data_IF_443272652175
#
_entry.id   IF_443272652175
#
_cell.length_a   1.000
_cell.length_b   1.000
_cell.length_c   1.000
_cell.angle_alpha   90.00
_cell.angle_beta   90.00
_cell.angle_gamma   90.00
#
_symmetry.space_group_name_H-M   'P 1'
#
loop_
_entity.id
_entity.type
_entity.pdbx_description
1 polymer ?
#
# COMPACT_ATOMS: atom_id res chain seq x y z
N UNK A 1 -31.36 47.24 5.54
CA UNK A 1 -31.69 46.30 5.25
C UNK A 1 -30.30 45.22 4.24
N UNK A 2 -30.11 46.06 3.63
CA UNK A 2 -29.09 45.93 2.20
C UNK A 2 -28.10 44.67 2.81
N UNK A 3 -27.25 45.26 3.87
CA UNK A 3 -25.99 44.63 4.69
C UNK A 3 -26.01 43.20 5.22
N UNK A 4 -27.17 43.21 5.63
CA UNK A 4 -27.56 41.85 6.26
C UNK A 4 -27.75 40.76 5.46
N UNK A 5 -28.52 41.23 4.09
CA UNK A 5 -28.59 40.33 2.54
C UNK A 5 -27.50 40.13 2.30
N UNK A 6 -26.32 40.79 2.07
CA UNK A 6 -24.87 40.23 2.08
C UNK A 6 -24.28 39.63 2.64
N UNK A 7 -24.06 39.59 4.06
CA UNK A 7 -23.67 39.03 4.61
C UNK A 7 -24.01 37.57 4.69
N UNK A 8 -25.88 37.66 4.45
CA UNK A 8 -25.90 35.99 4.63
C UNK A 8 -25.96 35.45 2.88
N UNK A 9 -25.63 35.51 2.07
CA UNK A 9 -25.36 35.71 0.73
C UNK A 9 -23.84 35.31 0.78
N UNK A 10 -22.95 35.86 1.10
CA UNK A 10 -21.66 35.94 1.40
C UNK A 10 -21.29 34.16 2.02
N UNK A 11 -21.93 34.12 3.62
CA UNK A 11 -21.96 33.16 4.38
C UNK A 11 -22.25 31.60 3.45
N UNK A 12 -23.53 31.74 2.86
CA UNK A 12 -24.22 30.54 1.96
C UNK A 12 -23.42 30.88 0.93
N UNK A 13 -22.51 31.40 0.03
CA UNK A 13 -21.78 31.06 -1.36
C UNK A 13 -19.87 30.15 -0.37
N UNK A 14 -19.72 30.40 0.80
CA UNK A 14 -18.53 30.26 1.34
C UNK A 14 -18.98 28.55 2.04
N UNK A 15 -20.59 28.53 2.14
CA UNK A 15 -21.13 27.09 2.67
C UNK A 15 -21.17 26.54 1.24
N UNK A 16 -21.14 26.95 -0.12
CA UNK A 16 -21.56 25.98 -1.21
C UNK A 16 -20.34 25.95 -1.49
N UNK A 17 -19.02 26.98 -1.58
CA UNK A 17 -17.58 26.59 -2.03
C UNK A 17 -17.19 25.20 -1.11
N UNK A 18 -17.33 25.16 0.13
CA UNK A 18 -17.08 24.38 0.65
C UNK A 18 -17.11 22.50 0.39
N UNK A 19 -18.41 22.52 -0.11
CA UNK A 19 -19.20 21.46 -0.54
C UNK A 19 -18.77 20.79 -1.87
N UNK A 20 -17.71 21.69 -2.44
CA UNK A 20 -17.34 21.26 -4.15
C UNK A 20 -15.65 20.76 -4.23
N UNK A 21 -15.15 20.75 -3.07
CA UNK A 21 -14.12 20.57 -2.57
C UNK A 21 -13.65 19.13 -2.35
N UNK A 22 -14.39 17.98 -2.24
CA UNK A 22 -14.41 16.75 -2.77
C UNK A 22 -13.83 16.58 -3.76
N UNK A 23 -12.56 16.84 -4.28
CA UNK A 23 -11.32 16.02 -4.85
C UNK A 23 -11.11 14.69 -3.78
N UNK A 24 -11.90 13.86 -4.11
CA UNK A 24 -11.65 12.84 -3.83
C UNK A 24 -10.28 12.19 -4.37
N UNK A 25 -9.20 12.37 -4.55
CA UNK A 25 -7.96 11.86 -4.84
C UNK A 25 -8.57 10.29 -4.76
N UNK A 26 -8.38 9.39 -5.90
CA UNK A 26 -8.87 8.37 -5.55
C UNK A 26 -8.02 7.58 -5.15
N UNK A 27 -7.69 8.03 -3.68
CA UNK A 27 -7.04 7.23 -2.68
C UNK A 27 -8.14 5.92 -2.26
N UNK A 28 -7.51 4.97 -3.58
CA UNK A 28 -7.97 3.60 -3.22
C UNK A 28 -8.38 3.31 -1.81
N UNK A 29 -9.78 3.21 -1.88
CA UNK A 29 -10.41 2.34 -0.56
C UNK A 29 -10.49 1.26 0.21
N UNK A 30 -9.06 0.68 -0.69
CA UNK A 30 -8.02 0.10 0.35
C UNK A 30 -7.42 0.08 1.58
N UNK A 31 -8.14 -0.73 2.48
CA UNK A 31 -7.81 -0.66 3.58
C UNK A 31 -6.37 -1.77 4.11
N UNK A 32 -5.92 -2.09 3.11
CA UNK A 32 -4.82 -3.38 3.19
C UNK A 32 -5.55 -4.80 3.05
N UNK A 33 -7.00 -4.79 3.00
CA UNK A 33 -7.67 -5.75 2.87
C UNK A 33 -8.29 -6.53 1.88
N UNK A 34 -9.05 -6.05 1.35
CA UNK A 34 -10.09 -6.13 0.17
C UNK A 34 -10.69 -4.38 -0.73
N UNK A 35 -10.62 -5.20 -1.72
CA UNK A 35 -11.42 -4.01 -2.82
C UNK A 35 -12.24 -4.21 -3.14
N UNK A 36 -13.45 -3.26 -3.07
CA UNK A 36 -14.84 -3.24 -3.32
C UNK A 36 -15.05 -2.10 -4.46
N UNK A 37 -16.42 -2.68 -5.28
CA UNK A 37 -16.84 -1.96 -6.03
C UNK A 37 -18.50 -1.54 -6.65
N UNK A 38 -18.61 -0.96 -5.81
CA UNK A 38 -20.27 -0.40 -6.28
C UNK A 38 -20.87 -0.57 -7.84
N UNK A 39 -21.77 -0.92 -8.16
CA UNK A 39 -21.97 -0.77 -9.50
C UNK A 39 -23.44 -0.43 -9.28
N UNK A 40 -23.73 0.75 -9.95
CA UNK A 40 -25.71 0.85 -10.37
C UNK A 40 -26.19 0.69 -11.21
N UNK A 41 -27.25 0.16 -11.72
CA UNK A 41 -27.90 0.26 -13.05
C UNK A 41 -29.42 0.32 -12.93
N UNK A 42 -29.88 0.93 -14.34
CA UNK A 42 -31.50 0.89 -14.39
C UNK A 42 -31.74 0.25 -15.45
N UNK A 43 -33.11 0.11 -15.43
CA UNK A 43 -33.51 -0.51 -16.79
C UNK A 43 -34.05 0.34 -17.73
N UNK A 44 -33.89 -0.31 -19.04
CA UNK A 44 -34.11 0.78 -20.04
C UNK A 44 -36.00 1.02 -19.78
N UNK A 45 -36.04 2.61 -20.46
CA UNK A 45 -37.33 3.00 -20.42
C UNK A 45 -38.40 1.92 -20.72
N UNK A 46 -37.88 1.29 -22.29
CA UNK A 46 -39.02 0.24 -22.07
C UNK A 46 -38.30 -1.09 -21.88
N UNK A 47 -39.73 -1.86 -21.26
CA UNK A 47 -39.05 -3.53 -20.91
C UNK A 47 -40.68 -3.66 -21.06
N UNK A 48 -41.02 -4.97 -21.96
CA UNK A 48 -42.16 -5.89 -21.65
C UNK A 48 -43.04 -6.15 -20.24
N UNK A 49 -41.82 -6.43 -19.00
CA UNK A 49 -42.43 -6.69 -17.79
C UNK A 49 -41.21 -6.33 -16.87
N UNK A 50 -41.90 -5.67 -15.12
CA UNK A 50 -41.21 -5.82 -14.15
C UNK A 50 -40.05 -6.61 -13.90
N UNK A 51 -40.55 -8.18 -14.30
CA UNK A 51 -39.29 -9.33 -14.37
C UNK A 51 -38.20 -8.98 -14.97
N UNK A 52 -38.48 -8.62 -16.11
CA UNK A 52 -36.97 -8.10 -17.40
C UNK A 52 -36.71 -6.96 -16.90
N UNK A 53 -37.21 -5.99 -16.83
CA UNK A 53 -36.47 -4.96 -16.24
C UNK A 53 -35.82 -4.64 -14.90
N UNK A 54 -36.04 -5.57 -13.94
CA UNK A 54 -34.97 -5.97 -12.97
C UNK A 54 -33.69 -6.61 -13.22
N UNK A 55 -34.40 -7.49 -14.51
CA UNK A 55 -33.24 -8.83 -14.88
C UNK A 55 -32.13 -7.51 -15.63
N UNK A 56 -32.65 -6.66 -16.79
CA UNK A 56 -31.63 -5.73 -17.29
C UNK A 56 -30.83 -4.92 -16.14
N UNK A 57 -31.47 -4.20 -15.18
CA UNK A 57 -31.47 -3.15 -14.27
C UNK A 57 -29.86 -3.98 -13.73
N UNK A 58 -30.26 -5.17 -13.13
CA UNK A 58 -29.19 -6.11 -12.48
C UNK A 58 -27.68 -6.53 -13.14
N UNK A 59 -28.40 -6.41 -15.08
CA UNK A 59 -26.86 -6.93 -15.91
C UNK A 59 -26.17 -5.20 -15.94
N UNK A 60 -27.02 -4.24 -15.54
CA UNK A 60 -25.89 -3.18 -16.06
C UNK A 60 -25.46 -2.97 -14.75
N UNK A 61 -25.99 -2.91 -13.19
CA UNK A 61 -25.26 -2.62 -12.49
C UNK A 61 -24.04 -3.50 -11.99
N UNK A 62 -24.01 -5.07 -12.85
CA UNK A 62 -23.08 -5.72 -12.38
C UNK A 62 -21.90 -4.98 -13.47
N UNK A 63 -22.15 -4.75 -14.79
CA UNK A 63 -20.99 -4.37 -15.51
C UNK A 63 -20.49 -3.11 -15.67
N UNK A 64 -21.31 -1.95 -14.86
CA UNK A 64 -20.68 -0.86 -13.89
C UNK A 64 -20.06 -1.49 -12.80
N UNK A 65 -20.47 -2.10 -11.66
CA UNK A 65 -19.47 -2.83 -10.71
C UNK A 65 -18.10 -3.48 -11.60
N UNK A 66 -18.25 -4.29 -12.39
CA UNK A 66 -16.94 -4.32 -12.78
C UNK A 66 -15.96 -3.44 -13.22
N UNK A 67 -16.70 -2.36 -14.33
CA UNK A 67 -16.14 -1.41 -14.72
C UNK A 67 -15.02 -0.78 -13.12
N UNK A 68 -16.03 -0.27 -12.76
CA UNK A 68 -15.11 0.49 -11.62
C UNK A 68 -14.26 -0.68 -10.74
N UNK A 69 -14.40 -1.89 -9.98
CA UNK A 69 -13.17 -2.66 -9.97
C UNK A 69 -11.88 -2.81 -10.43
N UNK A 70 -12.26 -2.69 -11.64
CA UNK A 70 -10.98 -3.10 -12.82
C UNK A 70 -10.27 -1.63 -13.19
N UNK A 71 -10.66 -0.66 -12.86
CA UNK A 71 -10.13 0.53 -11.96
C UNK A 71 -9.54 0.84 -10.90
N UNK A 72 -10.87 0.63 -9.71
CA UNK A 72 -9.55 0.41 -8.87
C UNK A 72 -8.24 -0.99 -8.26
N UNK A 73 -8.52 -1.98 -9.19
CA UNK A 73 -6.97 -2.95 -9.29
C UNK A 73 -6.26 -2.26 -10.13
N UNK A 74 -6.28 -1.67 -10.87
CA UNK A 74 -5.55 -0.88 -11.30
C UNK A 74 -4.72 0.48 -11.07
N UNK A 75 -5.44 1.09 -10.39
CA UNK A 75 -4.79 1.70 -9.77
C UNK A 75 -4.10 1.46 -8.25
N UNK A 76 -4.18 0.43 -7.63
CA UNK A 76 -3.32 -0.56 -6.61
C UNK A 76 -2.39 0.04 -6.84
N UNK A 77 -1.38 0.90 -5.96
CA UNK A 77 0.16 0.93 -6.13
C UNK A 77 0.97 -0.76 -5.11
N UNK A 78 1.58 -0.82 -6.51
CA UNK A 78 2.43 -1.91 -5.98
C UNK A 78 3.50 -1.62 -4.98
N UNK A 79 4.59 -0.78 -5.58
CA UNK A 79 5.53 0.14 -4.75
C UNK A 79 5.64 1.53 -4.77
N UNK A 80 6.51 2.01 -4.58
CA UNK A 80 6.41 3.74 -4.00
C UNK A 80 6.24 4.23 -5.60
N UNK A 81 6.56 3.79 -6.89
CA UNK A 81 6.89 4.36 -8.27
C UNK A 81 6.08 3.12 -9.45
N UNK A 82 5.58 2.10 -9.23
CA UNK A 82 4.02 1.33 -9.83
C UNK A 82 3.07 0.99 -9.15
N UNK A 83 2.38 0.94 -10.18
CA UNK A 83 0.82 0.75 -10.19
C UNK A 83 0.47 -0.68 -11.18
N UNK A 84 -0.60 -1.57 -10.44
CA UNK A 84 -0.72 -2.99 -10.94
C UNK A 84 -1.05 -2.57 -12.53
N UNK A 85 -1.72 -1.16 -13.18
CA UNK A 85 -1.97 -0.80 -14.79
C UNK A 85 -0.53 -1.23 -15.11
N UNK A 86 0.77 -0.30 -14.36
CA UNK A 86 1.81 -0.11 -15.13
C UNK A 86 2.64 -1.57 -15.47
N UNK A 87 2.61 -2.50 -14.36
CA UNK A 87 2.54 -3.52 -14.24
C UNK A 87 1.59 -4.63 -15.53
N UNK A 88 0.99 -4.54 -15.93
CA UNK A 88 -0.27 -5.07 -17.05
C UNK A 88 0.14 -4.98 -18.22
N UNK A 89 0.92 -3.41 -18.59
CA UNK A 89 1.45 -2.80 -19.58
C UNK A 89 2.70 -3.43 -20.08
N UNK A 90 3.36 -3.59 -19.19
CA UNK A 90 4.79 -4.46 -19.39
C UNK A 90 4.82 -5.61 -19.08
N UNK A 91 3.96 -6.53 -18.36
CA UNK A 91 4.01 -7.80 -18.23
C UNK A 91 2.63 -8.99 -18.64
N UNK A 92 2.47 -9.57 -19.48
CA UNK A 92 1.58 -9.98 -20.06
C UNK A 92 1.01 -11.21 -19.07
N UNK A 93 1.85 -11.84 -18.03
CA UNK A 93 1.58 -13.01 -17.33
C UNK A 93 0.55 -12.00 -15.94
N UNK A 94 1.09 -10.95 -15.71
CA UNK A 94 0.44 -9.98 -14.59
C UNK A 94 -0.83 -9.75 -15.46
N UNK A 95 -0.91 -9.50 -16.71
CA UNK A 95 -2.55 -9.27 -17.38
C UNK A 95 -3.14 -9.31 -17.00
N UNK A 96 -2.98 -11.36 -17.63
CA UNK A 96 -3.64 -11.95 -17.43
C UNK A 96 -4.05 -12.57 -16.54
N UNK A 97 -3.12 -12.48 -15.28
CA UNK A 97 -3.72 -12.98 -14.17
C UNK A 97 -4.68 -11.61 -13.35
N UNK A 98 -4.31 -10.98 -13.47
CA UNK A 98 -5.62 -9.72 -13.34
C UNK A 98 -6.76 -9.50 -14.03
N UNK A 99 -6.85 -10.02 -15.36
CA UNK A 99 -7.81 -10.02 -16.18
C UNK A 99 -8.82 -11.16 -15.90
N UNK A 100 -8.13 -12.06 -15.23
CA UNK A 100 -8.76 -13.01 -14.52
C UNK A 100 -9.19 -13.72 -13.32
N UNK A 101 -8.44 -12.86 -12.17
CA UNK A 101 -8.76 -12.09 -11.41
C UNK A 101 -9.92 -11.24 -11.26
N UNK A 102 -10.42 -9.83 -12.10
CA UNK A 102 -11.25 -9.42 -11.95
C UNK A 102 -12.44 -9.79 -12.49
N UNK A 103 -12.65 -11.11 -13.77
CA UNK A 103 -13.95 -12.00 -13.76
C UNK A 103 -14.00 -12.47 -12.92
N UNK A 104 -13.48 -13.19 -12.24
CA UNK A 104 -13.47 -14.04 -10.89
C UNK A 104 -14.11 -13.38 -9.48
N UNK A 105 -14.09 -11.66 -10.00
CA UNK A 105 -14.39 -10.87 -8.64
C UNK A 105 -16.07 -11.52 -8.17
N UNK A 106 -16.57 -11.71 -6.48
CA UNK A 106 -17.37 -12.06 -6.27
C UNK A 106 -18.32 -11.27 -5.87
N UNK A 107 -19.69 -11.69 -5.76
CA UNK A 107 -20.77 -10.43 -5.55
C UNK A 107 -20.72 -10.53 -4.20
N UNK A 108 -20.65 -9.77 -3.42
CA UNK A 108 -20.52 -9.65 -1.99
C UNK A 108 -22.25 -8.94 -1.62
N UNK A 109 -22.61 -8.22 -2.33
CA UNK A 109 -24.03 -7.48 -2.07
C UNK A 109 -24.86 -7.54 -3.28
N UNK A 110 -25.92 -7.64 -3.43
CA UNK A 110 -27.02 -7.22 -4.50
C UNK A 110 -28.06 -6.12 -4.05
N UNK A 111 -29.05 -5.54 -3.78
CA UNK A 111 -29.88 -4.47 -3.85
C UNK A 111 -31.25 -3.94 -5.04
N UNK A 112 -31.87 -4.34 -4.95
CA UNK A 112 -32.99 -3.31 -5.56
C UNK A 112 -33.42 -2.63 -5.04
N UNK A 113 -33.54 -1.21 -6.06
CA UNK A 113 -33.94 0.36 -5.14
C UNK A 113 -35.14 0.34 -5.41
N UNK A 114 -36.20 1.81 -4.92
CA UNK A 114 -37.12 1.80 -4.81
C UNK A 114 -37.51 2.38 -6.44
N UNK A 115 -36.56 3.33 -6.79
CA UNK A 115 -36.48 3.85 -7.89
C UNK A 115 -37.20 3.40 -9.49
N UNK A 116 -36.72 1.43 -8.88
CA UNK A 116 -36.07 0.65 -10.12
C UNK A 116 -34.70 0.32 -10.57
N UNK A 117 -34.28 1.01 -9.96
CA UNK A 117 -32.68 1.15 -10.20
C UNK A 117 -32.01 -0.03 -9.01
N UNK A 118 -30.57 -0.93 -9.67
CA UNK A 118 -30.12 -1.97 -8.81
C UNK A 118 -28.41 -1.50 -8.43
N UNK A 119 -28.21 -1.75 -7.18
CA UNK A 119 -27.19 -1.98 -7.39
C UNK A 119 -26.24 -3.39 -6.84
N UNK A 120 -25.08 -3.41 -7.00
CA UNK A 120 -24.37 -4.52 -6.77
C UNK A 120 -22.77 -4.36 -6.69
N UNK A 121 -22.26 -5.24 -5.34
CA UNK A 121 -20.81 -5.15 -4.97
C UNK A 121 -20.27 -6.08 -5.27
N UNK A 122 -19.18 -5.77 -5.99
CA UNK A 122 -18.19 -6.49 -6.19
C UNK A 122 -17.36 -6.38 -5.20
N UNK A 123 -16.33 -8.16 -4.78
CA UNK A 123 -15.05 -7.83 -4.31
C UNK A 123 -14.25 -8.50 -4.71
N UNK A 124 -12.89 -8.01 -4.14
CA UNK A 124 -11.16 -9.02 -4.50
C UNK A 124 -10.73 -8.97 -3.78
N UNK A 125 -10.29 -10.21 -2.98
CA UNK A 125 -9.06 -9.76 -1.88
C UNK A 125 -7.64 -9.32 -2.29
N UNK A 126 -7.09 -8.32 -1.84
CA UNK A 126 -6.02 -8.06 -2.07
C UNK A 126 -4.66 -9.10 -1.42
N UNK A 127 -4.76 -9.84 -0.43
CA UNK A 127 -3.98 -11.00 0.14
C UNK A 127 -4.67 -12.15 0.13
N UNK A 128 -4.42 -13.56 -0.29
CA UNK A 128 -4.94 -14.22 0.03
C UNK A 128 -4.89 -15.66 -0.79
N UNK A 129 -5.21 -16.65 -1.09
CA UNK A 129 -5.71 -17.44 -2.10
C UNK A 129 -6.38 -17.00 -3.01
N UNK A 130 -6.19 -17.17 -4.54
CA UNK A 130 -6.65 -16.27 -5.71
C UNK A 130 -6.67 -14.76 -5.30
N UNK A 131 -5.94 -13.94 -5.19
CA UNK A 131 -6.02 -12.35 -4.60
C UNK A 131 -5.10 -11.34 -5.55
N UNK A 132 -5.13 -10.33 -5.39
CA UNK A 132 -3.76 -9.85 -6.24
C UNK A 132 -2.57 -9.72 -6.08
N UNK A 133 -2.38 -10.22 -4.97
CA UNK A 133 -1.10 -10.19 -5.00
C UNK A 133 -0.34 -11.48 -5.23
N UNK A 134 -1.01 -12.67 -5.25
CA UNK A 134 -0.55 -13.42 -6.21
C UNK A 134 -0.93 -13.77 -8.04
N UNK A 135 -1.37 -12.63 -8.16
CA UNK A 135 -1.75 -12.10 -9.64
C UNK A 135 -0.24 -11.42 -10.08
N UNK A 136 0.25 -10.50 -9.21
CA UNK A 136 1.34 -9.24 -9.49
C UNK A 136 2.70 -9.49 -8.97
N UNK A 137 2.61 -10.70 -8.09
CA UNK A 137 3.93 -10.98 -7.32
C UNK A 137 4.81 -12.36 -8.08
N UNK A 138 5.93 -12.24 -8.13
CA UNK A 138 6.26 -13.55 -8.70
C UNK A 138 7.56 -14.35 -6.99
N UNK A 139 6.59 -15.33 -7.41
CA UNK A 139 8.12 -16.45 -6.40
C UNK A 139 9.28 -15.99 -6.33
N UNK A 140 9.40 -15.50 -4.89
CA UNK A 140 10.82 -15.10 -4.48
C UNK A 140 11.59 -16.74 -3.81
N UNK A 141 12.02 -17.20 -4.77
CA UNK A 141 12.94 -18.11 -4.85
C UNK A 141 14.17 -18.43 -4.22
N UNK A 142 14.99 -17.28 -4.03
CA UNK A 142 16.10 -17.20 -3.94
C UNK A 142 16.45 -15.68 -2.69
N UNK A 143 15.45 -15.99 -1.56
CA UNK A 143 15.12 -14.83 -0.32
C UNK A 143 17.15 -14.67 0.05
N UNK A 144 17.08 -13.22 -0.16
CA UNK A 144 17.86 -12.51 0.52
C UNK A 144 18.09 -12.61 2.11
N UNK A 145 19.63 -12.94 2.58
CA UNK A 145 19.77 -12.86 3.80
C UNK A 145 19.44 -11.40 4.30
N UNK A 146 18.89 -11.12 5.90
CA UNK A 146 18.88 -9.83 6.42
C UNK A 146 20.11 -9.50 6.79
N UNK A 147 20.20 -7.89 6.03
CA UNK A 147 21.63 -7.26 6.24
C UNK A 147 22.05 -7.34 7.61
N UNK A 148 23.23 -7.44 7.89
CA UNK A 148 23.81 -7.44 9.25
C UNK A 148 24.12 -6.24 9.78
N UNK A 149 23.45 -6.23 11.28
CA UNK A 149 22.92 -4.80 12.12
C UNK A 149 24.24 -3.67 11.75
N UNK A 150 24.97 -4.09 12.17
CA UNK A 150 26.76 -3.15 12.04
C UNK A 150 26.68 -2.92 10.73
N UNK A 151 26.22 -3.57 9.30
CA UNK A 151 26.43 -2.83 8.09
C UNK A 151 25.22 -1.55 7.43
N UNK A 152 24.90 -1.30 8.56
CA UNK A 152 24.10 0.27 8.74
C UNK A 152 25.27 1.70 8.82
N UNK A 153 25.80 1.35 9.33
CA UNK A 153 27.03 2.36 9.27
C UNK A 153 27.93 2.57 8.42
N UNK A 154 27.96 1.27 7.55
CA UNK A 154 28.72 1.15 6.37
C UNK A 154 28.40 2.00 5.49
N UNK A 155 29.42 2.74 4.33
CA UNK A 155 28.88 2.98 3.16
C UNK A 155 28.13 2.20 2.19
N UNK A 156 27.02 3.04 1.86
CA UNK A 156 26.28 2.28 0.73
C UNK A 156 25.83 2.83 -0.19
N UNK A 157 26.17 2.52 -1.48
CA UNK A 157 25.71 2.88 -2.97
C UNK A 157 24.10 2.47 -3.24
N UNK A 158 23.24 3.28 -3.61
CA UNK A 158 21.94 2.72 -3.20
C UNK A 158 21.86 1.98 -4.68
N UNK A 159 20.87 1.13 -4.37
CA UNK A 159 21.07 0.32 -6.08
C UNK A 159 19.26 0.10 -6.20
N UNK A 160 18.28 -0.59 -7.33
CA UNK A 160 17.19 -0.48 -7.82
C UNK A 160 16.96 -1.89 -7.04
N UNK A 161 15.67 -1.64 -6.12
CA UNK A 161 15.76 -2.60 -5.35
C UNK A 161 14.18 -3.72 -6.25
N UNK A 162 14.25 -4.76 -6.18
CA UNK A 162 13.28 -5.05 -6.75
C UNK A 162 12.34 -5.78 -6.03
N UNK A 163 11.41 -5.11 -5.78
CA UNK A 163 10.01 -5.18 -5.12
C UNK A 163 8.80 -6.34 -5.27
N UNK A 164 9.13 -6.54 -6.55
CA UNK A 164 7.91 -7.01 -7.34
C UNK A 164 8.54 -9.28 -7.45
N UNK A 165 9.98 -9.42 -7.85
CA UNK A 165 10.03 -10.19 -7.94
C UNK A 165 10.40 -10.57 -9.52
N UNK A 166 9.87 -9.75 -10.54
CA UNK A 166 9.94 -9.23 -11.81
C UNK A 166 11.44 -8.38 -12.43
N UNK A 167 12.54 -8.05 -11.34
CA UNK A 167 13.33 -7.42 -11.69
C UNK A 167 13.19 -5.83 -11.39
N UNK A 168 14.32 -5.33 -11.41
CA UNK A 168 14.16 -3.84 -11.84
C UNK A 168 13.70 -3.55 -13.02
N UNK A 169 12.52 -3.46 -12.89
CA UNK A 169 11.52 -2.57 -14.64
C UNK A 169 12.30 -1.30 -15.01
N UNK A 170 13.24 -2.07 -15.89
CA UNK A 170 13.99 -1.05 -16.53
C UNK A 170 13.40 0.09 -16.84
N UNK A 171 13.83 1.31 -15.99
CA UNK A 171 13.44 2.47 -16.53
C UNK A 171 14.57 2.86 -17.88
N UNK A 172 13.90 2.60 -18.65
CA UNK A 172 14.23 3.43 -19.70
C UNK A 172 15.18 4.24 -19.93
N UNK A 173 16.46 3.65 -19.41
CA UNK A 173 17.13 5.34 -19.28
C UNK A 173 16.99 5.79 -20.86
N UNK A 174 15.84 6.87 -20.66
CA UNK A 174 15.83 8.31 -21.37
C UNK A 174 16.80 8.81 -20.65
N UNK A 175 18.50 8.84 -21.10
CA UNK A 175 19.36 10.17 -21.37
C UNK A 175 18.61 11.57 -20.82
N UNK A 176 19.25 11.58 -19.79
CA UNK A 176 19.65 13.17 -18.88
C UNK A 176 20.56 12.50 -17.67
N UNK A 177 21.71 13.23 -18.94
CA UNK A 177 23.20 13.15 -18.14
C UNK A 177 22.96 14.66 -17.08
N UNK A 178 22.30 14.44 -15.93
CA UNK A 178 23.29 15.12 -15.27
C UNK A 178 23.63 14.62 -14.20
N UNK A 179 25.20 14.72 -13.86
CA UNK A 179 25.92 14.50 -13.36
C UNK A 179 25.74 14.86 -12.24
N UNK A 180 25.39 14.02 -11.34
CA UNK A 180 25.32 14.34 -9.99
C UNK A 180 26.70 13.32 -9.28
N UNK A 181 27.75 14.70 -9.58
CA UNK A 181 29.12 14.32 -8.59
C UNK A 181 28.85 12.99 -7.44
N UNK A 182 29.39 12.15 -7.18
CA UNK A 182 29.50 11.42 -6.32
C UNK A 182 29.83 12.06 -5.08
N UNK A 183 28.65 12.59 -4.03
CA UNK A 183 29.21 12.91 -2.78
C UNK A 183 30.29 11.66 -1.84
N UNK A 184 31.03 12.27 -1.82
CA UNK A 184 32.13 11.97 -0.77
C UNK A 184 31.42 11.28 0.64
N UNK A 185 31.74 9.81 0.50
CA UNK A 185 31.38 9.16 1.56
C UNK A 185 31.32 9.27 3.32
N UNK A 186 30.54 10.35 3.50
CA UNK A 186 31.05 11.45 5.19
C UNK A 186 30.04 10.11 5.99
N UNK A 187 31.01 9.72 6.68
CA UNK A 187 30.61 8.89 8.10
C UNK A 187 30.01 10.09 9.19
N UNK A 188 28.56 9.70 8.83
CA UNK A 188 27.83 10.26 9.65
C UNK A 188 27.82 10.03 11.23
N UNK A 189 27.61 10.76 11.83
CA UNK A 189 27.55 10.67 13.34
C UNK A 189 26.64 10.10 13.70
N UNK A 190 26.18 9.10 14.27
CA UNK A 190 24.64 8.33 14.71
C UNK A 190 23.32 9.23 14.65
N UNK A 191 22.75 9.71 13.69
CA UNK A 191 21.42 10.01 14.34
C UNK A 191 21.34 9.39 15.80
N UNK A 192 20.90 10.04 16.78
CA UNK A 192 19.82 9.64 17.58
C UNK A 192 18.32 8.57 17.89
N UNK A 193 18.98 7.31 18.41
CA UNK A 193 17.60 6.18 18.03
C UNK A 193 16.58 6.66 18.44
N UNK A 194 14.74 6.62 18.20
CA UNK A 194 13.83 6.97 18.70
C UNK A 194 13.02 5.87 19.83
N UNK A 195 14.08 5.29 20.03
CA UNK A 195 13.86 3.77 20.95
C UNK A 195 14.63 3.53 21.91
N UNK A 196 14.48 3.00 22.98
CA UNK A 196 15.14 2.85 24.26
C UNK A 196 16.73 1.90 23.84
N UNK A 197 17.76 2.62 24.42
CA UNK A 197 18.85 1.74 23.47
C UNK A 197 18.75 -0.22 23.92
N UNK A 198 19.28 -0.56 22.84
CA UNK A 198 19.77 -2.29 23.38
C UNK A 198 21.24 -1.79 24.23
N UNK A 199 21.35 -2.85 25.67
CA UNK A 199 22.42 -3.19 25.51
C UNK A 199 23.15 -3.55 24.90
N UNK A 200 24.38 -3.28 25.09
CA UNK A 200 25.87 -3.75 24.18
C UNK A 200 25.36 -4.24 23.10
N UNK A 201 25.06 -4.02 22.38
CA UNK A 201 24.29 -4.46 20.67
C UNK A 201 23.56 -6.14 20.68
N UNK A 202 23.16 -6.06 22.26
CA UNK A 202 22.62 -7.63 22.13
C UNK A 202 21.07 -7.29 22.31
N UNK A 203 20.33 -7.97 21.79
CA UNK A 203 18.99 -8.09 21.75
C UNK A 203 18.60 -8.12 23.22
N UNK A 204 17.72 -7.19 23.24
CA UNK A 204 16.49 -7.16 24.30
C UNK A 204 15.57 -8.36 24.63
N UNK A 205 15.01 -8.58 23.31
CA UNK A 205 14.26 -9.96 23.25
C UNK A 205 12.67 -9.91 23.67
N UNK A 206 12.06 -10.56 23.21
CA UNK A 206 10.80 -10.52 23.39
C UNK A 206 9.96 -10.08 22.58
N UNK A 207 10.43 -8.99 21.58
CA UNK A 207 9.74 -8.47 20.66
C UNK A 207 8.74 -9.19 19.82
N UNK A 208 7.35 -9.21 19.61
CA UNK A 208 6.68 -9.83 18.52
C UNK A 208 6.40 -9.17 17.13
N UNK A 209 6.79 -8.09 17.00
CA UNK A 209 6.65 -7.34 15.62
C UNK A 209 7.34 -5.98 15.49
N UNK A 210 7.42 -5.12 15.00
CA UNK A 210 7.76 -3.87 14.44
C UNK A 210 6.64 -2.69 13.95
N UNK A 211 6.50 -1.50 14.97
CA UNK A 211 5.46 -0.36 14.65
C UNK A 211 6.49 0.42 13.89
N UNK A 212 6.70 1.07 12.79
CA UNK A 212 7.12 2.28 12.29
C UNK A 212 5.72 3.33 12.23
N UNK A 213 6.40 4.19 13.22
CA UNK A 213 5.38 5.32 12.96
C UNK A 213 6.16 6.61 12.37
N UNK A 214 4.96 6.56 10.93
CA UNK A 214 4.85 7.21 9.79
C UNK A 214 3.98 8.76 10.20
N UNK A 215 3.44 8.71 10.52
CA UNK A 215 2.41 9.98 10.88
C UNK A 215 3.16 11.32 10.62
N UNK A 216 2.15 12.27 10.02
CA UNK A 216 2.72 13.36 9.42
C UNK A 216 3.81 13.35 8.09
N UNK A 217 3.82 12.23 7.45
CA UNK A 217 5.19 12.31 6.44
C UNK A 217 4.24 11.71 5.53
N UNK A 218 3.12 11.57 4.93
CA UNK A 218 2.73 11.14 3.61
C UNK A 218 2.83 9.89 3.32
N UNK A 219 2.86 8.87 4.23
CA UNK A 219 2.44 7.41 3.65
C UNK A 219 1.24 7.04 3.06
N UNK A 220 1.78 6.56 2.17
CA UNK A 220 0.34 6.01 0.84
C UNK A 220 0.59 4.65 1.12
N UNK A 221 -0.05 3.72 1.48
CA UNK A 221 0.03 1.91 1.16
C UNK A 221 0.14 1.58 -0.19
N UNK A 222 0.98 0.70 0.02
CA UNK A 222 1.60 -0.23 -1.31
C UNK A 222 1.73 -1.97 -0.99
N UNK A 223 1.59 -2.52 -2.04
CA UNK A 223 1.84 -4.17 -1.55
C UNK A 223 2.78 -4.57 -1.02
N UNK A 224 3.89 -3.91 -1.72
CA UNK A 224 5.47 -3.81 -1.03
C UNK A 224 6.41 -2.86 -1.15
N UNK A 225 6.23 -2.44 0.29
CA UNK A 225 7.01 -1.11 0.94
C UNK A 225 8.40 -1.89 1.44
N UNK A 226 9.30 -0.98 1.37
CA UNK A 226 10.93 -1.17 1.83
C UNK A 226 11.20 -0.35 3.11
N UNK A 227 11.39 -0.98 4.09
CA UNK A 227 12.09 -0.38 5.30
C UNK A 227 13.61 -0.33 4.64
N UNK A 228 14.21 1.33 5.09
CA UNK A 228 15.72 1.96 4.49
C UNK A 228 16.00 2.47 5.78
N UNK A 229 17.41 1.91 5.53
CA UNK A 229 18.49 3.54 7.00
C UNK A 229 18.17 4.37 5.79
N UNK A 230 18.83 5.22 6.62
CA UNK A 230 18.64 7.31 6.35
C UNK A 230 20.33 7.24 5.37
N UNK A 231 20.71 6.35 4.40
CA UNK A 231 21.98 6.05 3.62
C UNK A 231 20.94 5.19 2.64
N UNK A 232 19.90 5.01 2.54
CA UNK A 232 19.49 4.34 1.77
C UNK A 232 19.18 2.76 1.40
N UNK A 233 20.08 2.09 2.19
CA UNK A 233 20.13 0.63 2.55
C UNK A 233 18.75 0.04 2.94
N UNK A 234 18.35 -0.85 2.14
CA UNK A 234 17.33 -1.76 2.38
C UNK A 234 17.39 -2.64 3.45
N UNK A 235 16.94 -2.48 4.70
CA UNK A 235 16.57 -3.57 5.73
C UNK A 235 15.42 -4.78 5.71
N UNK A 236 14.42 -4.03 5.27
CA UNK A 236 12.85 -5.23 4.95
C UNK A 236 12.85 -4.47 3.84
N UNK A 237 12.15 -6.04 3.08
CA UNK A 237 11.51 -5.60 1.54
C UNK A 237 11.25 -6.65 1.16
N UNK A 238 10.44 -7.32 0.07
CA UNK A 238 9.88 -8.05 -0.87
C UNK A 238 11.27 -9.11 -1.25
N UNK A 239 12.63 -9.28 -1.23
CA UNK A 239 13.59 -10.15 -1.36
C UNK A 239 14.18 -10.84 -0.43
N UNK A 240 13.40 -10.31 0.44
CA UNK A 240 13.88 -11.10 2.18
C UNK A 240 12.86 -12.35 2.63
N UNK A 241 11.89 -12.15 2.24
CA UNK A 241 10.57 -12.73 2.38
C UNK A 241 10.15 -13.51 1.53
N UNK A 242 9.05 -14.72 2.19
CA UNK A 242 8.74 -15.79 1.83
C UNK A 242 7.73 -15.41 0.87
N UNK A 243 7.61 -15.66 -0.61
CA UNK A 243 6.21 -15.19 -1.35
C UNK A 243 4.88 -15.67 -1.19
N UNK A 244 4.81 -16.99 -0.26
CA UNK A 244 3.40 -17.55 0.20
C UNK A 244 2.86 -17.06 1.36
N UNK A 245 3.63 -16.56 2.10
CA UNK A 245 3.44 -15.32 3.23
C UNK A 245 2.60 -14.18 3.02
N UNK A 246 3.96 -13.17 2.24
CA UNK A 246 3.98 -11.85 1.61
C UNK A 246 2.00 -12.09 0.73
N UNK A 247 1.98 -13.31 -0.63
CA UNK A 247 0.69 -13.20 -0.49
C UNK A 247 -0.47 -13.63 0.33
N UNK A 248 -0.53 -14.82 1.13
CA UNK A 248 -1.40 -14.93 1.91
C UNK A 248 -1.84 -13.72 3.16
N UNK A 249 -0.79 -12.57 3.74
CA UNK A 249 -1.09 -11.55 4.22
C UNK A 249 -0.82 -10.05 4.35
N UNK A 250 0.14 -10.23 3.01
CA UNK A 250 1.23 -8.98 2.58
C UNK A 250 2.43 -8.94 3.45
N UNK A 251 3.17 -7.59 3.09
CA UNK A 251 4.08 -7.67 3.62
C UNK A 251 4.40 -6.41 4.94
N UNK A 252 3.14 -5.22 5.34
CA UNK A 252 3.21 -4.72 6.27
C UNK A 252 1.32 -4.80 6.27
N UNK A 253 1.29 -4.42 7.30
CA UNK A 253 -0.38 -3.29 7.69
C UNK A 253 -0.33 -1.84 7.54
N UNK A 254 -1.11 -1.32 7.52
CA UNK A 254 -0.94 0.37 7.41
C UNK A 254 -2.39 0.50 8.50
N UNK A 255 -2.23 1.16 9.28
CA UNK A 255 -3.25 1.71 10.51
C UNK A 255 -2.71 3.27 10.84
N UNK A 256 -3.72 3.62 11.31
CA UNK A 256 -3.94 4.96 11.72
C UNK A 256 -3.93 5.00 13.18
N UNK A 257 -3.23 3.96 14.06
CA UNK A 257 -3.44 4.38 15.76
C UNK A 257 -2.83 3.02 16.43
N UNK A 258 -2.28 3.34 17.20
CA UNK A 258 -1.23 1.77 17.57
C UNK A 258 -2.21 0.76 18.11
N UNK A 259 -3.41 1.70 18.86
CA UNK A 259 -4.49 0.37 19.06
C UNK A 259 -5.28 -0.43 17.79
N UNK A 260 -5.14 -0.51 16.28
CA UNK A 260 -5.19 -0.72 15.04
C UNK A 260 -3.69 -1.64 14.84
N UNK A 261 -2.88 -1.29 15.46
CA UNK A 261 -1.81 -2.05 15.29
C UNK A 261 -1.52 -3.96 15.64
N UNK A 262 -2.59 -4.86 15.50
CA UNK A 262 -2.48 -6.24 16.05
C UNK A 262 -1.74 -6.96 15.51
N UNK A 263 -1.68 -6.73 13.98
CA UNK A 263 -0.12 -7.76 13.00
C UNK A 263 1.05 -7.32 13.64
N UNK A 264 1.55 -6.28 14.82
CA UNK A 264 2.58 -6.35 15.57
C UNK A 264 2.58 -7.25 16.85
N UNK A 265 1.35 -7.85 16.99
CA UNK A 265 1.29 -8.71 18.27
C UNK A 265 1.12 -7.85 19.56
N UNK A 266 1.60 -8.11 20.72
CA UNK A 266 1.49 -7.87 22.04
C UNK A 266 3.18 -7.23 22.59
N UNK A 267 3.94 -7.51 22.01
CA UNK A 267 4.73 -6.64 22.38
C UNK A 267 6.02 -6.22 21.52
N UNK A 268 5.23 -4.84 20.54
CA UNK A 268 5.94 -4.53 19.26
C UNK A 268 7.46 -3.92 19.70
N UNK A 269 8.33 -3.85 18.93
CA UNK A 269 9.26 -3.25 19.01
C UNK A 269 8.25 -1.65 18.33
N UNK A 270 8.30 -0.43 18.71
CA UNK A 270 8.39 0.42 18.46
C UNK A 270 9.42 1.62 18.01
N UNK A 271 9.53 1.94 16.73
CA UNK A 271 10.53 3.31 16.13
C UNK A 271 9.85 3.91 15.44
N UNK A 272 10.35 5.22 15.27
CA UNK A 272 9.91 6.34 14.60
C UNK A 272 10.72 6.91 13.40
N UNK A 273 10.09 6.79 11.99
CA UNK A 273 10.70 7.18 10.43
C UNK A 273 11.26 8.64 10.91
N UNK A 274 12.37 8.58 10.61
CA UNK A 274 12.81 10.13 10.10
C UNK A 274 12.66 10.86 8.83
N UNK A 275 12.03 9.82 7.69
CA UNK A 275 11.47 10.25 6.44
C UNK A 275 10.59 9.32 5.69
N UNK A 276 10.00 9.63 4.64
CA UNK A 276 9.65 8.42 3.87
C UNK A 276 9.85 8.77 2.60
N UNK A 277 10.22 7.70 2.16
CA UNK A 277 11.08 7.72 0.17
C UNK A 277 9.87 7.33 -0.32
N UNK A 278 9.54 7.95 -1.60
CA UNK A 278 8.82 7.79 -2.69
C UNK A 278 7.39 7.73 -1.81
N UNK A 279 6.87 8.27 -1.21
CA UNK A 279 5.63 8.39 0.19
C UNK A 279 5.83 7.22 0.24
N UNK A 280 6.29 6.07 0.17
CA UNK A 280 6.25 4.64 0.66
C UNK A 280 6.91 3.66 1.22
N UNK A 281 8.38 4.15 1.48
CA UNK A 281 9.11 3.33 2.01
C UNK A 281 9.70 4.49 3.18
N UNK A 282 9.31 3.45 4.39
CA UNK A 282 9.38 4.65 6.15
C UNK A 282 11.48 4.65 5.83
N UNK A 283 11.61 5.66 6.21
CA UNK A 283 13.47 5.75 6.56
C UNK A 283 13.82 5.36 8.05
N UNK A 284 14.47 5.52 8.27
CA UNK A 284 15.32 4.90 9.90
C UNK A 284 16.34 5.61 9.81
N UNK A 285 16.53 5.87 11.08
CA UNK A 285 17.89 6.43 11.81
C UNK A 285 19.02 5.16 11.52
N UNK A 286 20.10 5.29 11.51
CA UNK A 286 21.08 3.93 12.17
C UNK A 286 20.96 3.23 12.87
N UNK A 287 21.21 3.99 13.61
CA UNK A 287 20.83 3.00 15.70
C UNK A 287 18.96 2.83 15.53
N UNK A 288 17.90 2.96 15.02
CA UNK A 288 16.46 2.48 15.09
C UNK A 288 17.27 1.22 14.17
N UNK A 289 17.75 1.04 12.81
CA UNK A 289 17.61 0.91 11.86
C UNK A 289 18.26 -0.85 12.89
N UNK A 290 20.05 -0.35 12.92
CA UNK A 290 20.53 -1.71 13.68
C UNK A 290 19.63 -2.38 14.80
N UNK A 291 18.65 -1.49 15.73
CA UNK A 291 18.03 -2.07 16.83
C UNK A 291 16.86 -3.16 16.27
N UNK A 292 16.24 -2.65 15.10
CA UNK A 292 15.63 -3.48 14.31
C UNK A 292 16.04 -4.83 13.89
N UNK A 293 17.95 -5.01 13.61
CA UNK A 293 17.94 -6.13 12.66
C UNK A 293 18.65 -6.61 13.99
N UNK A 294 19.01 -6.23 14.99
CA UNK A 294 19.52 -6.85 16.12
C UNK A 294 18.18 -7.97 16.31
N UNK A 295 17.29 -6.96 17.24
CA UNK A 295 15.60 -7.46 17.82
C UNK A 295 15.31 -8.80 17.07
N UNK A 296 15.09 -8.79 15.54
CA UNK A 296 14.71 -9.46 14.88
C UNK A 296 15.51 -10.23 14.75
N UNK A 297 16.90 -10.30 14.74
CA UNK A 297 17.72 -11.77 14.77
C UNK A 297 17.20 -12.60 16.18
N UNK A 298 16.65 -12.09 17.25
CA UNK A 298 16.25 -12.94 18.14
C UNK A 298 14.96 -13.41 18.07
N UNK A 299 14.13 -12.54 17.55
CA UNK A 299 12.67 -12.78 17.23
C UNK A 299 11.88 -13.48 16.25
N UNK A 300 12.56 -13.17 15.15
CA UNK A 300 12.16 -13.20 13.87
C UNK A 300 10.99 -12.39 12.90
N UNK A 301 10.59 -11.50 13.67
CA UNK A 301 9.29 -10.79 13.84
C UNK A 301 9.02 -9.97 11.86
N UNK A 302 10.29 -9.73 11.38
CA UNK A 302 10.68 -9.39 9.87
C UNK A 302 9.95 -10.67 8.94
N UNK A 303 10.75 -11.85 9.17
CA UNK A 303 10.45 -13.01 8.23
C UNK A 303 8.68 -13.53 8.71
N UNK A 304 8.54 -13.37 9.59
CA UNK A 304 6.73 -13.55 10.32
C UNK A 304 5.95 -11.97 9.37
N UNK A 305 6.89 -11.56 9.33
CA UNK A 305 5.74 -9.95 8.47
C UNK A 305 4.85 -9.54 9.60
N UNK A 306 5.15 -9.57 10.63
CA UNK A 306 4.79 -8.94 11.88
C UNK A 306 4.76 -7.28 12.07
N UNK A 307 5.11 -6.56 10.34
CA UNK A 307 4.91 -5.36 10.66
C UNK A 307 3.92 -4.26 10.37
N UNK A 308 4.04 -3.05 11.14
CA UNK A 308 2.95 -1.81 10.40
C UNK A 308 3.48 -1.17 10.77
N UNK A 309 2.97 -0.12 9.84
CA UNK A 309 3.10 0.94 9.75
C UNK A 309 2.10 2.35 10.38
N UNK A 310 2.45 3.21 10.52
CA UNK A 310 1.01 3.88 11.01
C UNK A 310 1.60 5.49 10.38
N UNK A 311 0.37 5.91 9.81
CA UNK A 311 0.02 7.06 9.04
C UNK A 311 -0.86 8.23 9.38
#
# INVERSE_FOLDING_TARGET
MHIVKAFALAVLMLALAVCLADTAEAATDWDGGRIRAEGTGVAPARTVSAAQARALARRAAIADAYRQLAEQIQGVAVDASTTVEDMMVTNDTVRTHVSALVRGARIVEEKALRDGAYTVTLEVPVFGVSSLAGSVFTPNTSRERWVSPDSVYEPYTPRDYDTTGYGTYGRRSGDDGTTTTPAAPVRRSPSTSSAAAAPDGRAIGGYTGLIVDCRGMGLRPVMSPVIKTENGRPIYGYKNLDSDKVVASGMAGYVRSEADATRAGQNPLVVRAIRVDGNANPVLSAEDARRVLIENGASGFLDATNVVFIR
#
